data_IF_966812310659
#
_entry.id   IF_966812310659
#
_cell.length_a   1.000
_cell.length_b   1.000
_cell.length_c   1.000
_cell.angle_alpha   90.00
_cell.angle_beta   90.00
_cell.angle_gamma   90.00
#
_symmetry.space_group_name_H-M   'P 1'
#
loop_
_entity.id
_entity.type
_entity.pdbx_description
1 polymer ?
#
# COMPACT_ATOMS: atom_id res chain seq x y z
N UNK A 1 24.96 -9.93 12.66
CA UNK A 1 25.49 -8.95 12.49
C UNK A 1 24.19 -7.71 11.97
N UNK A 2 23.88 -6.88 12.64
CA UNK A 2 23.04 -6.54 12.34
C UNK A 2 22.83 -5.37 11.30
N UNK A 3 21.98 -5.22 10.19
CA UNK A 3 22.04 -4.19 8.87
C UNK A 3 21.61 -2.70 9.35
N UNK A 4 22.79 -2.02 9.26
CA UNK A 4 22.46 -0.85 9.61
C UNK A 4 21.77 0.07 8.77
N UNK A 5 21.77 -0.45 7.83
CA UNK A 5 20.33 0.23 6.89
C UNK A 5 19.09 -0.22 6.85
N UNK A 6 18.61 -1.20 7.86
CA UNK A 6 17.39 -1.59 7.81
C UNK A 6 16.56 -0.95 8.51
N UNK A 7 15.35 -0.07 8.01
CA UNK A 7 14.44 0.87 9.03
C UNK A 7 14.45 0.18 10.06
N UNK A 8 14.38 -0.86 10.87
CA UNK A 8 14.36 -1.74 12.27
C UNK A 8 15.08 -0.60 13.17
N UNK A 9 16.42 -0.86 12.24
CA UNK A 9 17.82 -0.98 13.00
C UNK A 9 17.40 0.93 13.64
N UNK A 10 17.06 1.72 12.52
CA UNK A 10 16.80 3.01 12.75
C UNK A 10 16.06 3.62 13.45
N UNK A 11 14.52 3.04 13.25
CA UNK A 11 13.69 3.54 14.11
C UNK A 11 13.87 2.96 15.64
N UNK A 12 14.66 1.61 16.10
CA UNK A 12 14.78 1.38 17.43
C UNK A 12 15.89 2.38 18.02
N UNK A 13 16.84 2.49 17.49
CA UNK A 13 18.22 3.20 17.99
C UNK A 13 17.76 4.20 17.98
N UNK A 14 16.56 5.58 17.46
CA UNK A 14 16.31 6.81 17.37
C UNK A 14 15.83 6.96 18.26
N UNK A 15 14.67 6.06 18.20
CA UNK A 15 13.79 6.40 19.33
C UNK A 15 14.59 6.02 20.65
N UNK A 16 15.11 4.88 20.82
CA UNK A 16 15.56 4.59 22.18
C UNK A 16 17.29 5.53 22.75
N UNK A 17 17.64 6.41 22.01
CA UNK A 17 18.42 7.03 21.85
C UNK A 17 18.29 8.56 22.75
N UNK A 18 16.72 8.66 21.79
CA UNK A 18 16.53 10.11 22.09
C UNK A 18 16.00 10.13 23.91
N UNK A 19 15.15 8.68 23.94
CA UNK A 19 14.83 8.68 25.33
C UNK A 19 16.06 8.40 26.22
N UNK A 20 16.98 8.17 25.49
CA UNK A 20 18.06 8.28 26.47
C UNK A 20 18.53 9.53 26.74
N UNK A 21 19.25 10.26 26.02
CA UNK A 21 19.92 11.53 25.84
C UNK A 21 18.69 12.09 26.77
N UNK A 22 17.59 12.00 26.70
CA UNK A 22 16.49 13.09 27.18
C UNK A 22 16.22 12.81 28.95
N UNK A 23 16.77 11.37 29.25
CA UNK A 23 16.50 10.98 30.79
C UNK A 23 18.03 11.42 31.21
N UNK A 24 19.65 11.15 30.63
CA UNK A 24 20.47 11.56 30.59
C UNK A 24 20.57 12.74 31.02
N UNK A 25 20.21 14.03 30.15
CA UNK A 25 19.81 15.52 30.49
C UNK A 25 19.15 15.68 31.52
N UNK A 26 17.66 15.19 31.79
CA UNK A 26 17.49 15.81 32.92
C UNK A 26 18.01 14.95 34.43
N UNK A 27 18.55 14.06 34.51
CA UNK A 27 19.56 13.46 35.52
C UNK A 27 20.73 14.37 35.79
N UNK A 28 21.24 14.62 34.66
CA UNK A 28 22.66 16.03 34.83
C UNK A 28 22.29 17.31 35.71
N UNK A 29 21.07 17.47 34.54
CA UNK A 29 20.46 18.97 35.21
C UNK A 29 20.07 18.98 36.30
N UNK A 30 19.46 18.04 36.91
CA UNK A 30 19.30 17.36 38.45
C UNK A 30 20.14 17.30 39.49
N UNK A 31 21.22 16.82 38.77
CA UNK A 31 22.71 16.68 40.13
C UNK A 31 23.25 18.00 39.55
N UNK A 32 23.22 18.79 38.86
CA UNK A 32 24.08 20.26 38.63
C UNK A 32 23.16 21.38 39.65
N UNK A 33 22.09 21.21 39.45
CA UNK A 33 21.53 22.08 40.31
C UNK A 33 21.32 21.91 41.53
N UNK A 34 21.00 20.68 42.05
CA UNK A 34 21.31 20.78 43.50
C UNK A 34 22.49 20.69 43.94
N UNK A 35 23.43 20.40 43.27
CA UNK A 35 24.90 20.62 44.15
C UNK A 35 25.39 22.38 43.92
N UNK A 36 24.48 23.07 42.85
CA UNK A 36 24.88 24.19 43.35
C UNK A 36 24.26 25.09 44.40
N UNK A 37 23.09 24.59 44.69
CA UNK A 37 22.42 25.29 45.78
C UNK A 37 22.64 24.73 46.73
N UNK A 38 23.14 23.80 47.46
CA UNK A 38 23.64 23.30 48.32
C UNK A 38 24.83 24.11 48.48
N UNK A 39 26.00 23.85 47.17
CA UNK A 39 27.30 25.20 47.79
C UNK A 39 26.64 26.19 47.98
N UNK A 40 25.66 27.02 47.08
CA UNK A 40 25.12 28.04 47.64
C UNK A 40 25.10 28.70 49.20
N UNK A 41 23.80 27.96 49.41
CA UNK A 41 23.79 27.78 50.73
C UNK A 41 24.91 27.67 52.12
N UNK A 42 25.84 26.76 51.65
CA UNK A 42 27.42 26.83 52.50
C UNK A 42 28.18 28.65 52.47
N UNK A 43 28.22 28.91 50.69
CA UNK A 43 28.93 30.30 50.42
C UNK A 43 27.58 31.49 51.14
N UNK A 44 26.31 31.05 51.55
CA UNK A 44 25.72 32.04 52.37
C UNK A 44 25.99 31.83 53.94
N UNK A 45 26.36 30.75 54.41
CA UNK A 45 26.30 30.41 55.73
C UNK A 45 27.86 31.19 56.14
N UNK A 46 29.20 30.66 55.28
CA UNK A 46 30.01 31.34 55.50
C UNK A 46 30.02 32.99 55.31
N UNK A 47 29.24 33.96 54.17
CA UNK A 47 29.29 34.96 54.49
C UNK A 47 28.45 35.50 55.38
N UNK A 48 27.42 35.13 56.25
CA UNK A 48 26.66 35.36 57.36
C UNK A 48 27.80 35.57 58.53
N UNK A 49 28.76 34.28 58.65
CA UNK A 49 29.65 34.47 59.56
C UNK A 49 30.52 35.35 59.87
N UNK A 50 30.78 35.58 58.46
CA UNK A 50 31.98 36.83 58.10
C UNK A 50 31.51 38.43 59.22
N UNK A 51 30.76 38.84 59.05
CA UNK A 51 29.86 39.63 59.73
C UNK A 51 29.92 39.44 61.30
N UNK A 52 29.96 39.07 62.08
CA UNK A 52 29.66 38.20 63.46
C UNK A 52 30.75 37.44 63.84
N UNK A 53 31.83 38.11 64.15
CA UNK A 53 33.48 37.11 64.22
C UNK A 53 33.13 36.67 65.92
N UNK A 54 31.81 37.49 66.59
CA UNK A 54 31.97 36.95 68.10
C UNK A 54 31.13 35.28 68.41
N UNK A 55 30.66 34.90 67.94
CA UNK A 55 29.96 34.08 67.23
C UNK A 55 30.13 32.10 67.38
N UNK A 56 31.53 32.65 66.97
CA UNK A 56 32.23 31.16 66.19
C UNK A 56 32.91 30.78 67.04
N UNK A 57 32.48 30.57 68.26
CA UNK A 57 32.99 29.57 68.95
C UNK A 57 31.82 27.87 69.68
N UNK A 58 30.66 28.60 68.45
CA UNK A 58 29.64 27.80 68.71
C UNK A 58 29.27 26.69 67.21
N UNK A 59 30.15 27.12 66.35
CA UNK A 59 29.62 25.94 65.01
C UNK A 59 31.12 24.92 65.53
N UNK A 60 30.64 23.95 65.55
CA UNK A 60 31.66 22.44 65.35
C UNK A 60 32.71 22.41 64.18
N UNK A 61 33.86 22.55 63.89
CA UNK A 61 34.69 22.57 62.72
C UNK A 61 34.88 23.43 61.15
N UNK A 62 34.39 24.72 62.30
CA UNK A 62 34.64 26.08 61.01
C UNK A 62 35.96 26.41 61.82
N UNK A 63 36.60 27.13 60.80
CA UNK A 63 38.19 27.26 60.91
C UNK A 63 37.93 29.08 60.64
N UNK A 64 38.57 29.91 61.37
CA UNK A 64 38.79 31.90 60.71
C UNK A 64 40.41 31.38 61.10
N UNK A 65 40.99 32.17 59.69
CA UNK A 65 42.47 32.30 59.77
C UNK A 65 42.40 33.63 59.26
N UNK A 66 43.32 34.81 59.87
CA UNK A 66 43.83 36.02 59.41
C UNK A 66 45.04 36.02 59.11
N UNK A 67 45.20 36.60 58.05
CA UNK A 67 46.43 36.59 57.51
C UNK A 67 47.04 37.77 56.90
N UNK A 68 48.05 38.38 57.39
CA UNK A 68 48.51 39.66 56.90
C UNK A 68 49.52 39.60 55.33
N UNK A 69 49.51 41.03 55.26
CA UNK A 69 50.15 41.29 53.96
C UNK A 69 51.21 40.48 52.79
N UNK A 70 51.47 39.83 54.19
CA UNK A 70 53.19 38.94 53.53
C UNK A 70 52.39 37.64 52.95
N UNK A 71 51.05 37.20 53.78
CA UNK A 71 50.54 35.63 53.98
C UNK A 71 50.66 34.90 55.11
N UNK A 72 51.18 35.45 56.00
CA UNK A 72 51.88 34.95 57.42
C UNK A 72 50.29 35.19 57.97
N UNK A 73 50.46 33.81 58.84
CA UNK A 73 49.09 33.66 60.43
C UNK A 73 49.63 34.70 61.24
N UNK A 74 48.24 35.79 61.09
CA UNK A 74 48.05 36.81 62.17
C UNK A 74 46.98 36.33 63.25
N UNK A 75 46.28 35.90 63.07
CA UNK A 75 45.37 34.93 64.22
C UNK A 75 44.77 33.67 63.45
N UNK A 76 44.38 32.67 64.28
CA UNK A 76 43.96 31.44 63.99
C UNK A 76 42.76 30.60 64.95
N UNK A 77 41.80 30.71 64.55
CA UNK A 77 41.25 29.46 65.24
C UNK A 77 41.33 28.21 65.40
N UNK A 78 42.55 27.59 64.75
CA UNK A 78 42.99 26.36 64.82
C UNK A 78 44.56 26.85 65.46
N UNK A 79 45.53 25.94 66.02
CA UNK A 79 46.50 26.14 66.80
C UNK A 79 47.99 26.31 66.08
N UNK A 80 48.37 27.00 65.94
CA UNK A 80 49.74 27.25 65.50
C UNK A 80 50.31 26.53 64.88
N UNK A 81 50.49 25.21 65.97
CA UNK A 81 51.12 24.16 65.27
C UNK A 81 50.78 23.16 64.66
N UNK A 82 49.57 23.14 63.83
CA UNK A 82 49.10 22.35 63.08
C UNK A 82 49.89 22.49 61.52
N UNK A 83 50.83 21.03 61.53
CA UNK A 83 51.85 21.70 60.03
C UNK A 83 51.44 20.68 59.16
N UNK A 84 49.86 21.25 58.63
CA UNK A 84 49.87 20.38 57.26
C UNK A 84 49.21 21.70 56.77
N UNK A 85 48.90 23.10 56.83
CA UNK A 85 48.16 24.31 56.41
C UNK A 85 48.93 25.07 56.20
N UNK A 86 48.80 24.90 54.49
CA UNK A 86 49.33 25.94 53.32
C UNK A 86 48.49 26.82 52.89
N UNK A 87 48.24 28.21 53.19
CA UNK A 87 46.92 29.17 52.97
C UNK A 87 47.80 29.60 51.67
N UNK A 88 48.83 29.49 51.44
CA UNK A 88 49.72 30.22 50.13
C UNK A 88 48.50 30.23 49.07
N UNK A 89 47.65 29.54 48.59
CA UNK A 89 46.97 28.99 47.27
C UNK A 89 45.73 29.94 47.65
N UNK A 90 45.44 30.23 48.84
CA UNK A 90 44.18 31.27 49.48
C UNK A 90 44.79 32.48 49.37
N UNK A 91 45.99 32.68 49.78
CA UNK A 91 46.26 34.60 49.79
C UNK A 91 46.50 34.83 48.09
N UNK A 92 46.68 33.78 47.75
CA UNK A 92 47.37 34.55 46.00
C UNK A 92 45.77 34.58 45.36
N UNK A 93 44.94 33.94 45.36
CA UNK A 93 43.42 34.13 45.28
C UNK A 93 42.83 35.26 46.13
N UNK A 94 43.22 35.57 46.91
CA UNK A 94 42.93 37.17 47.91
C UNK A 94 43.78 37.98 46.98
N UNK A 95 44.82 38.07 46.32
CA UNK A 95 45.74 39.50 45.99
C UNK A 95 44.64 39.51 44.63
N UNK A 96 44.48 38.05 43.52
CA UNK A 96 43.82 38.32 42.40
C UNK A 96 42.79 38.81 42.38
N UNK A 97 41.92 38.78 43.25
CA UNK A 97 40.73 39.27 43.46
C UNK A 97 39.92 40.10 44.73
N UNK A 98 39.60 41.31 44.01
CA UNK A 98 39.21 42.12 45.31
C UNK A 98 38.39 42.22 45.58
N UNK A 99 37.07 41.35 45.43
CA UNK A 99 35.72 40.90 45.88
C UNK A 99 36.38 39.07 46.79
N UNK A 100 35.04 39.22 47.59
CA UNK A 100 34.84 37.94 48.08
C UNK A 100 34.95 36.90 47.27
N UNK A 101 35.64 35.59 47.42
CA UNK A 101 35.91 34.43 46.62
C UNK A 101 35.71 33.54 47.31
N UNK A 102 34.83 32.11 46.50
CA UNK A 102 34.60 31.49 47.34
C UNK A 102 35.46 29.97 46.61
N UNK A 103 36.01 29.19 47.49
CA UNK A 103 36.91 28.00 46.82
C UNK A 103 36.81 27.06 47.97
N UNK A 104 37.07 25.28 47.09
CA UNK A 104 37.58 24.37 48.04
C UNK A 104 38.77 24.29 47.82
N UNK A 105 39.15 23.72 49.52
CA UNK A 105 40.71 23.09 49.37
C UNK A 105 40.72 22.52 50.89
N UNK A 106 41.21 21.32 51.10
CA UNK A 106 41.74 20.41 51.94
C UNK A 106 42.53 21.02 53.08
N UNK A 107 41.90 20.89 54.31
CA UNK A 107 43.19 21.22 55.72
C UNK A 107 43.53 19.58 56.02
N UNK A 108 44.41 18.92 55.66
CA UNK A 108 44.65 17.64 55.48
C UNK A 108 43.92 16.83 54.78
N UNK A 109 42.91 15.75 55.63
CA UNK A 109 42.21 15.02 55.30
C UNK A 109 41.01 15.91 54.97
N UNK A 110 40.50 16.85 55.76
CA UNK A 110 39.31 17.88 55.73
C UNK A 110 38.92 18.51 54.32
N UNK A 111 38.23 17.84 53.68
CA UNK A 111 37.15 18.84 52.52
C UNK A 111 36.41 20.26 53.25
N UNK A 112 37.48 21.29 52.68
CA UNK A 112 36.76 22.48 53.46
C UNK A 112 36.56 22.97 51.82
N UNK A 113 35.10 24.11 52.61
CA UNK A 113 34.60 25.42 51.57
C UNK A 113 35.13 26.72 52.60
N UNK A 114 36.06 27.41 51.48
CA UNK A 114 36.53 28.36 51.93
C UNK A 114 36.00 29.99 51.48
N UNK A 115 35.57 30.79 52.48
CA UNK A 115 34.90 31.68 51.80
C UNK A 115 37.13 32.85 52.29
N UNK A 116 37.43 33.69 50.99
CA UNK A 116 38.66 34.27 51.17
C UNK A 116 37.80 35.52 50.97
N UNK A 117 38.23 36.79 51.77
CA UNK A 117 37.38 38.03 51.88
C UNK A 117 39.40 39.05 52.07
N UNK A 118 39.50 39.47 51.22
CA UNK A 118 40.72 40.55 51.21
C UNK A 118 40.30 41.73 51.89
N UNK A 119 40.86 42.47 52.69
CA UNK A 119 41.03 43.43 53.78
C UNK A 119 41.70 44.21 52.65
N UNK A 120 40.97 46.13 52.31
CA UNK A 120 41.82 47.11 51.73
C UNK A 120 41.83 48.17 52.57
N UNK A 121 43.15 49.01 53.19
CA UNK A 121 43.56 49.96 53.26
C UNK A 121 43.59 50.82 52.55
N UNK A 122 43.37 51.93 52.36
CA UNK A 122 44.15 53.14 51.42
C UNK A 122 44.57 52.64 49.99
N UNK A 123 43.90 51.33 49.66
CA UNK A 123 44.24 50.71 47.89
C UNK A 123 45.06 49.93 48.02
N UNK A 124 45.87 49.42 49.19
CA UNK A 124 46.48 48.54 49.65
C UNK A 124 46.10 47.08 50.55
N UNK A 125 46.55 45.92 49.90
CA UNK A 125 45.94 44.67 50.51
C UNK A 125 46.35 44.67 52.03
N UNK A 126 45.98 44.65 53.13
CA UNK A 126 46.45 44.82 54.62
C UNK A 126 46.38 43.53 55.16
N UNK A 127 45.08 42.67 55.01
CA UNK A 127 44.64 41.45 55.76
C UNK A 127 44.15 40.17 54.62
N UNK A 128 43.77 39.24 55.18
CA UNK A 128 42.93 38.49 54.07
C UNK A 128 42.07 37.37 55.40
N UNK A 129 41.26 37.80 55.43
CA UNK A 129 40.04 36.88 56.21
C UNK A 129 39.56 35.99 55.25
N UNK A 130 40.16 34.61 56.18
CA UNK A 130 39.77 33.19 55.79
C UNK A 130 39.02 33.03 56.75
N UNK A 131 37.35 32.04 55.99
CA UNK A 131 37.02 31.04 56.83
C UNK A 131 35.95 30.11 56.31
N UNK A 132 36.65 29.13 56.77
CA UNK A 132 36.48 27.68 56.44
C UNK A 132 35.58 26.51 56.85
N UNK A 133 34.50 26.03 56.17
CA UNK A 133 33.78 25.02 56.53
C UNK A 133 33.89 23.99 56.33
N UNK A 134 33.55 22.60 56.71
CA UNK A 134 33.58 21.34 56.60
C UNK A 134 32.75 20.72 55.36
N UNK A 135 33.17 20.63 54.32
CA UNK A 135 32.28 20.06 53.86
C UNK A 135 31.81 18.82 53.30
N UNK A 136 32.90 17.67 54.11
CA UNK A 136 32.86 16.04 54.15
C UNK A 136 31.22 15.77 54.01
N UNK A 137 30.38 15.88 55.12
CA UNK A 137 29.11 15.62 55.24
C UNK A 137 28.38 15.82 53.61
N UNK A 138 28.62 16.73 52.58
CA UNK A 138 28.15 17.20 51.89
C UNK A 138 28.64 16.46 50.93
N UNK A 139 29.61 16.36 50.90
CA UNK A 139 30.17 15.48 49.97
C UNK A 139 29.79 14.07 49.92
N UNK A 140 29.79 13.65 51.14
CA UNK A 140 29.33 11.92 51.44
C UNK A 140 27.65 12.12 50.37
N UNK A 141 26.63 13.07 51.19
CA UNK A 141 25.27 13.29 50.28
C UNK A 141 25.54 13.42 49.32
N UNK A 142 25.70 14.20 48.10
CA UNK A 142 26.26 14.38 47.06
C UNK A 142 26.67 13.06 45.90
N UNK A 143 27.63 11.79 46.63
CA UNK A 143 28.24 10.94 46.52
C UNK A 143 26.77 9.79 46.86
N UNK A 144 25.94 10.07 47.92
CA UNK A 144 24.79 8.86 47.71
C UNK A 144 23.49 8.95 46.67
N UNK A 145 23.81 10.79 46.83
CA UNK A 145 22.98 11.07 45.63
C UNK A 145 22.86 10.59 44.59
N UNK A 146 23.92 10.64 44.18
CA UNK A 146 25.12 10.12 42.46
C UNK A 146 24.44 8.35 42.33
N UNK A 147 24.70 8.15 43.45
CA UNK A 147 24.74 6.36 43.51
C UNK A 147 23.34 6.33 43.26
N UNK A 148 22.32 6.81 44.59
CA UNK A 148 20.66 7.04 43.97
C UNK A 148 20.12 7.22 42.79
N UNK A 149 21.01 8.20 42.20
CA UNK A 149 20.36 8.40 40.73
C UNK A 149 20.90 7.46 39.24
N UNK A 150 22.04 6.90 39.62
CA UNK A 150 22.64 6.03 38.86
C UNK A 150 21.97 4.76 38.96
N UNK A 151 21.37 4.50 39.97
CA UNK A 151 20.36 3.16 39.92
C UNK A 151 19.16 3.18 39.15
N UNK A 152 18.54 4.72 39.95
CA UNK A 152 17.09 5.21 39.64
C UNK A 152 17.52 4.76 37.79
N UNK A 153 18.63 5.38 37.38
CA UNK A 153 18.69 5.62 35.65
C UNK A 153 19.12 4.20 35.12
N UNK A 154 19.68 3.25 35.56
CA UNK A 154 19.51 1.87 35.41
C UNK A 154 17.64 1.54 35.36
N UNK A 155 17.48 1.50 36.22
CA UNK A 155 15.59 1.10 36.57
C UNK A 155 15.17 1.54 35.14
N UNK A 156 15.42 2.91 35.15
CA UNK A 156 14.49 3.87 33.35
C UNK A 156 15.09 3.05 32.27
N UNK A 157 16.21 3.03 32.19
CA UNK A 157 16.72 2.36 30.90
C UNK A 157 16.50 0.85 30.45
N UNK A 158 16.37 0.34 31.81
CA UNK A 158 16.40 -1.33 31.49
C UNK A 158 14.80 -1.60 30.67
N UNK A 159 13.70 -0.88 30.68
CA UNK A 159 12.68 -1.07 30.53
C UNK A 159 12.28 -0.47 28.66
N UNK A 160 13.27 0.77 28.60
CA UNK A 160 13.54 1.30 27.30
C UNK A 160 13.88 0.41 26.44
N UNK A 161 15.21 -0.47 26.77
CA UNK A 161 15.78 -1.57 26.12
C UNK A 161 14.72 -2.94 25.66
N UNK A 162 14.06 -3.03 26.79
CA UNK A 162 13.07 -3.83 26.35
C UNK A 162 11.65 -4.10 25.56
N UNK A 163 11.36 -2.57 25.73
CA UNK A 163 10.24 -1.99 25.16
C UNK A 163 11.19 -1.93 23.02
N UNK A 164 12.08 -1.99 23.17
CA UNK A 164 12.82 -1.70 21.56
C UNK A 164 12.84 -3.00 21.25
N UNK A 165 13.22 -3.83 22.08
CA UNK A 165 13.11 -5.63 21.41
C UNK A 165 11.68 -6.32 21.09
N UNK A 166 11.00 -5.73 22.26
CA UNK A 166 9.40 -6.45 21.76
C UNK A 166 9.03 -5.90 20.71
N UNK A 167 9.31 -4.28 20.24
CA UNK A 167 8.62 -3.37 19.06
C UNK A 167 9.09 -4.30 17.79
N UNK A 168 10.12 -4.49 18.19
CA UNK A 168 11.18 -5.35 16.66
C UNK A 168 10.13 -6.52 16.64
N UNK A 169 9.92 -7.17 17.54
CA UNK A 169 9.73 -8.74 17.09
C UNK A 169 7.80 -9.11 16.79
N UNK A 170 7.06 -8.12 17.51
CA UNK A 170 6.10 -7.57 16.95
C UNK A 170 5.21 -7.30 16.10
N UNK A 171 5.86 -5.94 15.23
CA UNK A 171 5.46 -5.30 14.63
C UNK A 171 6.11 -5.30 13.42
N UNK A 172 7.69 -5.50 13.22
CA UNK A 172 8.42 -5.14 12.33
C UNK A 172 9.03 -6.43 11.68
N UNK A 173 9.33 -8.07 12.48
CA UNK A 173 9.07 -8.38 12.05
C UNK A 173 8.15 -9.42 11.38
N UNK A 174 6.88 -9.38 11.31
CA UNK A 174 5.64 -9.78 10.87
C UNK A 174 5.65 -8.88 8.98
N UNK A 175 5.94 -7.61 9.27
CA UNK A 175 5.96 -7.10 7.99
C UNK A 175 7.04 -7.09 7.12
N UNK A 176 8.42 -7.39 7.64
CA UNK A 176 9.39 -8.11 7.19
C UNK A 176 9.09 -9.61 6.29
N UNK A 177 8.33 -10.10 6.98
CA UNK A 177 8.67 -11.39 6.71
C UNK A 177 7.31 -11.52 5.27
N UNK A 178 6.36 -10.30 5.42
CA UNK A 178 5.36 -10.06 4.42
C UNK A 178 5.87 -9.77 2.90
N UNK A 179 7.05 -9.18 3.28
CA UNK A 179 7.50 -8.48 2.28
C UNK A 179 8.25 -9.28 0.96
N UNK A 180 8.84 -10.06 1.99
CA UNK A 180 9.77 -11.40 1.85
C UNK A 180 9.14 -12.19 0.57
N UNK A 181 7.93 -12.76 1.58
CA UNK A 181 6.70 -13.99 0.77
C UNK A 181 6.25 -12.95 -0.39
N UNK A 182 5.91 -11.44 -0.49
CA UNK A 182 5.51 -11.02 -1.68
C UNK A 182 6.68 -11.00 -2.85
N UNK A 183 8.14 -10.48 -2.37
CA UNK A 183 8.74 -11.15 -3.64
C UNK A 183 9.27 -12.08 -4.09
N UNK A 184 8.46 -13.03 -3.27
CA UNK A 184 8.23 -14.51 -4.09
C UNK A 184 7.39 -15.17 -5.07
N UNK A 185 6.39 -13.94 -5.06
CA UNK A 185 5.25 -14.02 -5.91
C UNK A 185 5.44 -13.64 -7.23
N UNK A 186 5.32 -14.45 -8.08
CA UNK A 186 5.57 -14.15 -9.66
C UNK A 186 4.38 -14.54 -10.48
N UNK A 187 4.29 -14.06 -11.34
CA UNK A 187 3.23 -14.76 -12.61
C UNK A 187 2.82 -16.16 -12.63
N UNK A 188 3.98 -16.68 -12.49
CA UNK A 188 4.24 -18.65 -12.77
C UNK A 188 3.71 -19.05 -11.00
N UNK A 189 3.46 -18.89 -10.09
CA UNK A 189 3.06 -19.25 -8.72
C UNK A 189 1.83 -18.35 -8.12
N UNK A 190 0.98 -17.56 -8.59
CA UNK A 190 -0.19 -16.81 -8.23
C UNK A 190 -0.98 -17.66 -6.84
N UNK A 191 -0.48 -18.83 -7.09
CA UNK A 191 -1.77 -19.51 -6.20
C UNK A 191 -1.33 -19.75 -4.45
N UNK A 192 0.07 -18.94 -4.46
CA UNK A 192 0.77 -18.85 -3.20
C UNK A 192 -0.54 -17.72 -2.60
N UNK A 193 -0.21 -17.65 -1.35
CA UNK A 193 -1.31 -16.79 -0.27
C UNK A 193 0.11 -16.32 0.65
N UNK A 194 -0.17 -14.81 0.98
CA UNK A 194 0.46 -14.69 2.60
C UNK A 194 -0.01 -15.34 3.39
N UNK A 195 0.55 -15.63 4.63
CA UNK A 195 -0.03 -16.47 6.01
C UNK A 195 -0.33 -15.30 6.88
N UNK A 196 -1.78 -15.74 6.78
CA UNK A 196 -2.58 -14.36 8.10
C UNK A 196 -1.70 -14.57 9.83
N UNK A 197 -1.03 -12.91 9.42
CA UNK A 197 -0.33 -12.84 10.36
C UNK A 197 -0.96 -12.78 12.04
N UNK A 198 -2.45 -13.40 12.33
CA UNK A 198 -3.03 -13.32 13.32
C UNK A 198 -3.30 -12.38 14.10
N UNK A 199 -2.91 -11.13 13.79
CA UNK A 199 -2.58 -9.83 14.48
C UNK A 199 -4.11 -9.27 14.64
N UNK A 200 -4.84 -8.97 13.97
CA UNK A 200 -6.25 -8.44 14.28
C UNK A 200 -6.19 -6.79 14.19
N UNK A 201 -5.40 -6.32 13.10
CA UNK A 201 -4.47 -4.91 12.94
C UNK A 201 -4.34 -4.73 11.89
N UNK A 202 -3.82 -3.60 11.17
CA UNK A 202 -2.94 -3.17 9.92
C UNK A 202 -2.68 -3.92 9.03
N UNK A 203 -1.59 -5.21 9.92
CA UNK A 203 -0.80 -5.88 9.25
C UNK A 203 -1.92 -7.09 8.44
N UNK A 204 -2.84 -8.00 9.33
CA UNK A 204 -3.87 -8.49 8.65
C UNK A 204 -4.59 -7.95 7.65
N UNK A 205 -5.11 -7.04 7.71
CA UNK A 205 -6.05 -6.44 7.06
C UNK A 205 -4.95 -5.70 5.19
N UNK A 206 -3.53 -6.00 5.72
CA UNK A 206 -2.72 -5.48 4.65
C UNK A 206 -2.53 -7.02 3.99
N UNK A 207 -2.23 -8.23 4.32
CA UNK A 207 -2.64 -9.79 4.06
C UNK A 207 -3.82 -9.67 3.46
N UNK A 208 -5.02 -9.26 3.92
CA UNK A 208 -6.03 -10.11 3.29
C UNK A 208 -6.27 -9.04 2.11
N UNK A 209 -6.23 -8.17 1.97
CA UNK A 209 -6.27 -7.43 0.42
C UNK A 209 -5.12 -7.63 -0.16
N UNK A 210 -3.72 -8.08 -0.21
CA UNK A 210 -3.44 -8.36 -0.89
C UNK A 210 -3.78 -9.97 -1.34
N UNK A 211 -4.24 -11.01 -0.47
CA UNK A 211 -4.53 -12.31 -0.90
C UNK A 211 -5.86 -11.85 -2.01
N UNK A 212 -6.69 -10.89 -1.79
CA UNK A 212 -7.78 -10.59 -2.77
C UNK A 212 -7.43 -10.05 -3.79
N UNK A 213 -6.12 -9.84 -4.24
CA UNK A 213 -6.25 -9.01 -5.03
C UNK A 213 -5.25 -10.12 -5.95
N UNK A 214 -4.34 -10.85 -5.54
CA UNK A 214 -4.08 -12.44 -6.19
C UNK A 214 -5.27 -13.16 -6.84
N UNK A 215 -6.44 -13.00 -5.61
CA UNK A 215 -7.51 -13.95 -6.55
C UNK A 215 -7.60 -13.71 -7.81
N UNK A 216 -8.27 -12.05 -7.69
CA UNK A 216 -8.19 -11.51 -8.48
C UNK A 216 -7.35 -11.41 -9.96
N UNK A 217 -6.00 -11.70 -9.77
CA UNK A 217 -5.07 -12.04 -10.76
C UNK A 217 -5.16 -13.10 -11.08
N UNK A 218 -5.26 -14.06 -10.54
CA UNK A 218 -5.34 -16.07 -10.41
C UNK A 218 -6.25 -16.00 -11.60
N UNK A 219 -7.64 -15.24 -11.46
CA UNK A 219 -8.81 -15.62 -12.40
C UNK A 219 -8.94 -15.18 -13.49
N UNK A 220 -8.32 -13.88 -13.52
CA UNK A 220 -7.79 -13.38 -14.28
C UNK A 220 -7.03 -14.33 -15.33
N UNK A 221 -5.73 -14.82 -14.86
CA UNK A 221 -4.76 -15.30 -15.66
C UNK A 221 -5.36 -16.86 -16.27
N UNK A 222 -6.32 -17.45 -15.23
CA UNK A 222 -6.94 -18.82 -15.92
C UNK A 222 -8.00 -18.35 -16.51
N UNK A 223 -8.76 -17.44 -16.72
CA UNK A 223 -9.60 -17.26 -17.70
C UNK A 223 -8.94 -16.98 -19.40
N UNK A 224 -7.61 -15.76 -19.60
CA UNK A 224 -6.75 -16.05 -20.25
C UNK A 224 -6.01 -17.22 -20.82
N UNK A 225 -5.78 -17.95 -20.24
CA UNK A 225 -5.17 -19.29 -20.33
C UNK A 225 -6.36 -20.60 -20.96
N UNK A 226 -7.38 -20.38 -20.28
CA UNK A 226 -8.11 -21.22 -20.75
C UNK A 226 -9.28 -20.50 -22.40
N UNK A 227 -9.12 -19.05 -22.38
CA UNK A 227 -8.80 -18.64 -23.95
C UNK A 227 -8.11 -19.08 -25.06
N UNK A 228 -7.11 -18.73 -24.72
CA UNK A 228 -5.83 -19.79 -25.45
C UNK A 228 -5.90 -21.08 -25.84
N UNK A 229 -5.98 -22.04 -24.62
CA UNK A 229 -6.61 -23.22 -25.11
C UNK A 229 -7.71 -23.47 -25.69
N UNK A 230 -8.68 -22.80 -25.58
CA UNK A 230 -10.31 -23.32 -26.34
C UNK A 230 -9.70 -22.67 -27.89
N UNK A 231 -9.07 -21.20 -28.29
CA UNK A 231 -8.25 -20.98 -29.81
C UNK A 231 -7.71 -22.11 -30.59
N UNK A 232 -6.89 -23.07 -29.63
CA UNK A 232 -5.69 -23.30 -30.11
C UNK A 232 -6.41 -24.76 -30.55
N UNK A 233 -7.91 -24.92 -29.88
CA UNK A 233 -8.78 -26.40 -30.29
C UNK A 233 -9.77 -25.81 -31.02
N UNK A 234 -10.33 -24.67 -31.28
CA UNK A 234 -10.85 -24.31 -32.44
C UNK A 234 -10.05 -24.04 -33.91
N UNK A 235 -8.78 -23.84 -33.73
CA UNK A 235 -8.16 -23.78 -34.86
C UNK A 235 -7.31 -25.05 -35.25
N UNK A 236 -7.41 -26.02 -34.58
CA UNK A 236 -6.78 -27.48 -34.86
C UNK A 236 -7.62 -27.89 -35.85
N UNK A 237 -8.63 -28.45 -35.51
CA UNK A 237 -10.14 -28.64 -36.46
C UNK A 237 -10.07 -28.78 -37.77
N UNK A 238 -10.19 -27.37 -38.55
CA UNK A 238 -10.72 -26.80 -39.32
C UNK A 238 -9.53 -27.28 -39.84
N UNK A 239 -8.27 -26.79 -39.76
CA UNK A 239 -6.60 -27.57 -40.02
C UNK A 239 -6.32 -28.48 -40.28
N UNK A 240 -6.65 -29.45 -39.36
CA UNK A 240 -6.43 -30.95 -39.65
C UNK A 240 -7.63 -31.48 -40.84
N UNK A 241 -8.44 -30.74 -40.92
CA UNK A 241 -9.85 -31.35 -42.20
C UNK A 241 -9.16 -30.90 -43.53
N UNK A 242 -8.81 -29.36 -43.67
CA UNK A 242 -8.15 -28.60 -44.65
C UNK A 242 -7.08 -30.06 -45.22
N UNK A 243 -6.12 -30.07 -44.15
CA UNK A 243 -4.88 -30.87 -44.39
C UNK A 243 -4.82 -32.38 -44.72
N UNK A 244 -6.21 -33.28 -44.29
CA UNK A 244 -6.11 -34.28 -44.39
C UNK A 244 -7.06 -34.44 -45.89
N UNK A 245 -8.39 -33.34 -46.07
CA UNK A 245 -8.60 -33.60 -47.61
C UNK A 245 -7.60 -32.86 -48.38
N UNK A 246 -6.93 -32.11 -48.75
CA UNK A 246 -5.45 -31.82 -49.41
C UNK A 246 -4.55 -33.54 -49.87
N UNK A 247 -4.37 -33.92 -48.75
CA UNK A 247 -3.17 -35.45 -48.66
C UNK A 247 -4.14 -36.27 -49.17
N UNK A 248 -5.24 -36.29 -49.02
CA UNK A 248 -6.29 -37.97 -49.83
C UNK A 248 -6.30 -37.17 -50.89
N UNK A 249 -6.39 -35.97 -51.20
CA UNK A 249 -6.59 -35.57 -53.04
C UNK A 249 -5.27 -35.76 -53.92
N UNK A 250 -4.55 -35.19 -53.05
CA UNK A 250 -2.97 -35.24 -53.90
C UNK A 250 -2.62 -37.20 -53.80
N UNK A 251 -2.97 -37.96 -52.81
CA UNK A 251 -2.53 -39.13 -52.82
C UNK A 251 -2.30 -40.39 -54.05
N UNK A 252 -3.48 -39.76 -54.79
CA UNK A 252 -4.00 -40.54 -56.18
C UNK A 252 -4.64 -39.20 -56.98
N UNK A 253 -4.45 -40.09 -58.35
CA UNK A 253 -4.63 -39.48 -59.28
C UNK A 253 -6.50 -39.65 -59.48
N UNK A 254 -7.45 -38.25 -59.27
CA UNK A 254 -9.07 -37.83 -59.34
C UNK A 254 -9.12 -37.63 -60.41
N UNK A 255 -10.77 -37.45 -60.71
CA UNK A 255 -11.18 -37.44 -61.52
C UNK A 255 -11.66 -35.72 -61.05
N UNK A 256 -11.56 -34.88 -62.40
CA UNK A 256 -11.85 -33.03 -62.06
C UNK A 256 -12.39 -32.63 -61.41
N UNK A 257 -13.78 -33.71 -61.28
CA UNK A 257 -15.15 -33.58 -60.65
C UNK A 257 -14.77 -33.78 -58.75
N UNK A 258 -14.29 -34.39 -58.29
CA UNK A 258 -13.67 -34.66 -57.44
C UNK A 258 -12.72 -33.68 -56.91
N UNK A 259 -11.78 -33.26 -57.78
CA UNK A 259 -11.06 -32.22 -57.35
C UNK A 259 -11.48 -30.89 -57.20
N UNK A 260 -12.64 -30.63 -57.85
CA UNK A 260 -13.69 -29.05 -57.97
C UNK A 260 -14.06 -29.55 -56.40
N UNK A 261 -14.80 -30.62 -56.08
CA UNK A 261 -15.61 -30.92 -54.54
C UNK A 261 -14.41 -30.58 -53.56
N UNK A 262 -13.03 -30.98 -53.50
CA UNK A 262 -11.84 -30.58 -52.58
C UNK A 262 -11.70 -29.45 -52.58
N UNK A 263 -11.43 -28.38 -53.69
CA UNK A 263 -11.34 -27.22 -53.26
C UNK A 263 -12.76 -26.56 -52.97
N UNK A 264 -13.41 -26.78 -53.15
CA UNK A 264 -14.69 -26.16 -52.62
C UNK A 264 -15.09 -26.79 -51.15
N UNK A 265 -14.88 -27.69 -51.11
CA UNK A 265 -13.90 -28.01 -49.06
C UNK A 265 -13.66 -27.38 -48.53
N UNK A 266 -12.24 -26.97 -49.29
CA UNK A 266 -10.77 -26.54 -48.98
C UNK A 266 -11.22 -24.75 -48.32
N UNK A 267 -11.91 -24.63 -49.53
CA UNK A 267 -12.54 -22.74 -49.61
C UNK A 267 -13.50 -22.92 -48.66
N UNK A 268 -14.42 -23.89 -48.31
CA UNK A 268 -15.26 -23.37 -46.90
C UNK A 268 -14.61 -23.22 -45.86
N UNK A 269 -13.76 -24.86 -45.62
CA UNK A 269 -12.45 -24.45 -44.15
C UNK A 269 -11.86 -23.38 -44.14
N UNK A 270 -11.01 -22.65 -44.80
CA UNK A 270 -10.32 -21.59 -45.10
C UNK A 270 -11.09 -19.98 -44.29
N UNK A 271 -12.54 -19.94 -45.22
CA UNK A 271 -13.52 -18.95 -44.72
C UNK A 271 -13.88 -19.37 -43.27
N UNK A 272 -13.82 -20.43 -43.05
CA UNK A 272 -14.60 -20.80 -41.09
C UNK A 272 -13.03 -20.06 -40.42
N UNK A 273 -11.91 -20.37 -41.07
CA UNK A 273 -10.92 -20.03 -40.48
C UNK A 273 -10.54 -18.37 -40.44
N UNK A 274 -10.84 -18.13 -41.40
CA UNK A 274 -10.74 -16.43 -41.30
C UNK A 274 -12.18 -15.50 -40.54
N UNK A 275 -13.19 -16.17 -40.53
CA UNK A 275 -14.27 -15.81 -39.71
C UNK A 275 -13.90 -15.75 -38.11
N UNK A 276 -12.76 -16.94 -37.56
CA UNK A 276 -12.95 -17.41 -36.60
C UNK A 276 -11.92 -16.20 -36.30
N UNK A 277 -10.48 -15.78 -36.74
CA UNK A 277 -9.62 -15.21 -36.78
C UNK A 277 -10.25 -13.60 -36.25
N UNK A 278 -11.37 -13.30 -37.64
CA UNK A 278 -12.09 -12.07 -37.36
C UNK A 278 -12.68 -11.38 -35.96
N UNK A 279 -12.94 -13.07 -35.48
CA UNK A 279 -14.02 -13.08 -34.13
C UNK A 279 -13.02 -12.82 -32.77
N UNK A 280 -11.95 -13.44 -32.77
CA UNK A 280 -10.61 -12.85 -31.77
C UNK A 280 -10.41 -11.72 -31.96
N UNK A 281 -10.05 -11.25 -33.50
CA UNK A 281 -9.59 -10.02 -33.15
C UNK A 281 -10.22 -9.03 -32.72
N UNK A 282 -12.18 -9.05 -32.82
CA UNK A 282 -13.30 -8.64 -32.44
C UNK A 282 -13.83 -8.96 -30.43
N UNK A 283 -13.08 -9.74 -30.74
CA UNK A 283 -13.14 -9.96 -29.20
C UNK A 283 -11.88 -9.27 -28.29
N UNK A 284 -10.36 -9.25 -28.76
CA UNK A 284 -9.62 -9.07 -28.04
C UNK A 284 -9.61 -7.56 -27.69
N UNK A 285 -10.52 -6.31 -28.89
CA UNK A 285 -10.34 -4.81 -29.42
C UNK A 285 -11.48 -4.43 -27.90
N UNK A 286 -12.23 -5.48 -28.08
CA UNK A 286 -13.63 -4.90 -26.38
C UNK A 286 -12.64 -5.38 -25.14
N UNK A 287 -11.94 -6.16 -25.15
CA UNK A 287 -11.19 -6.08 -24.06
C UNK A 287 -9.98 -4.73 -23.38
N UNK A 288 -9.64 -4.60 -25.02
CA UNK A 288 -8.54 -3.76 -24.69
C UNK A 288 -9.16 -1.91 -24.34
N UNK A 289 -10.18 -1.99 -25.12
CA UNK A 289 -10.92 -0.38 -25.17
C UNK A 289 -11.65 0.23 -23.96
N UNK A 290 -10.84 0.55 -22.90
CA UNK A 290 -11.53 1.27 -21.70
C UNK A 290 -10.81 2.43 -21.59
N UNK A 291 -10.33 2.87 -22.70
CA UNK A 291 -10.29 4.38 -22.62
C UNK A 291 -10.48 5.02 -24.33
N UNK A 292 -10.62 4.89 -25.55
CA UNK A 292 -10.81 5.33 -26.38
C UNK A 292 -11.93 5.02 -27.26
N UNK A 293 -12.88 5.08 -27.07
CA UNK A 293 -14.07 4.56 -28.11
C UNK A 293 -14.66 6.13 -28.71
N UNK A 294 -14.99 6.32 -29.36
CA UNK A 294 -15.16 7.41 -30.22
C UNK A 294 -16.81 7.81 -29.84
N UNK A 295 -16.75 8.89 -29.57
CA UNK A 295 -18.16 8.88 -28.91
C UNK A 295 -19.26 9.78 -30.21
N UNK A 296 -19.18 9.45 -31.35
CA UNK A 296 -19.71 9.97 -32.53
C UNK A 296 -21.43 9.28 -32.05
N UNK A 297 -22.06 10.35 -32.18
CA UNK A 297 -23.81 10.36 -32.49
C UNK A 297 -24.01 9.57 -33.92
N UNK A 298 -24.95 8.52 -33.84
CA UNK A 298 -25.67 8.10 -34.59
C UNK A 298 -27.05 7.82 -34.81
N UNK A 299 -27.70 7.79 -35.87
CA UNK A 299 -29.18 6.79 -36.19
C UNK A 299 -29.31 5.56 -36.18
N UNK A 300 -29.06 4.90 -35.01
CA UNK A 300 -29.75 3.45 -34.50
C UNK A 300 -30.93 2.94 -35.46
N UNK A 301 -32.05 3.69 -35.29
CA UNK A 301 -33.21 3.44 -36.37
C UNK A 301 -32.53 2.95 -38.25
N UNK A 302 -31.95 4.14 -38.70
CA UNK A 302 -31.49 3.84 -40.10
C UNK A 302 -30.45 2.67 -39.80
N UNK A 303 -29.83 2.60 -39.04
CA UNK A 303 -28.54 1.21 -38.70
C UNK A 303 -29.21 0.10 -38.93
N UNK A 304 -29.92 0.00 -38.06
CA UNK A 304 -31.75 -1.48 -38.19
C UNK A 304 -32.24 -1.65 -39.14
N UNK A 305 -32.74 -0.09 -40.12
CA UNK A 305 -33.34 -0.18 -41.61
C UNK A 305 -32.19 -1.05 -42.33
N UNK A 306 -31.55 -0.30 -42.68
CA UNK A 306 -29.82 -0.86 -43.81
C UNK A 306 -29.81 -2.56 -43.32
N UNK A 307 -29.67 -2.69 -42.21
CA UNK A 307 -29.83 -4.51 -41.93
C UNK A 307 -31.05 -4.82 -41.91
N UNK A 308 -32.39 -4.60 -41.91
CA UNK A 308 -33.21 -5.02 -42.29
C UNK A 308 -33.33 -5.84 -43.95
N UNK A 309 -32.56 -4.76 -45.00
CA UNK A 309 -32.54 -5.57 -46.07
C UNK A 309 -31.78 -6.69 -46.30
N UNK A 310 -30.89 -6.86 -45.75
CA UNK A 310 -29.46 -7.76 -45.75
C UNK A 310 -30.55 -8.42 -44.90
N UNK A 311 -31.27 -8.53 -43.64
CA UNK A 311 -31.41 -9.87 -43.22
C UNK A 311 -32.59 -10.38 -43.93
N UNK A 312 -33.56 -9.94 -44.22
CA UNK A 312 -34.90 -10.09 -44.85
C UNK A 312 -34.21 -11.07 -46.09
N UNK A 313 -33.30 -11.05 -46.90
CA UNK A 313 -32.98 -11.54 -48.43
C UNK A 313 -32.33 -12.78 -47.78
N UNK A 314 -31.44 -12.91 -46.28
CA UNK A 314 -30.79 -13.72 -45.85
C UNK A 314 -31.93 -14.98 -44.73
N UNK A 315 -32.77 -14.33 -44.78
CA UNK A 315 -34.28 -15.05 -44.04
C UNK A 315 -34.77 -15.68 -45.10
N UNK A 316 -35.34 -14.76 -46.37
CA UNK A 316 -35.88 -15.44 -47.65
C UNK A 316 -35.10 -16.85 -48.56
N UNK A 317 -33.49 -16.87 -48.20
CA UNK A 317 -33.23 -18.36 -48.92
C UNK A 317 -33.54 -19.20 -48.37
N UNK A 318 -33.60 -18.98 -46.37
CA UNK A 318 -33.65 -20.13 -45.93
C UNK A 318 -35.28 -20.31 -45.18
N UNK A 319 -36.24 -19.72 -46.29
CA UNK A 319 -38.34 -19.44 -46.22
C UNK A 319 -38.05 -19.19 -44.39
N UNK A 320 -37.44 -18.20 -43.94
CA UNK A 320 -37.56 -17.52 -42.96
C UNK A 320 -38.36 -15.73 -43.06
N UNK A 321 -39.75 -15.88 -42.24
CA UNK A 321 -40.04 -14.35 -42.62
C UNK A 321 -39.93 -13.48 -41.67
N UNK A 322 -39.14 -12.64 -41.90
CA UNK A 322 -38.35 -11.40 -40.88
C UNK A 322 -39.32 -10.27 -41.12
N UNK A 323 -39.65 -9.85 -39.86
CA UNK A 323 -40.47 -8.48 -39.88
C UNK A 323 -39.58 -7.84 -38.44
N UNK A 324 -39.94 -6.37 -38.72
CA UNK A 324 -39.08 -5.20 -38.64
C UNK A 324 -40.32 -4.17 -38.49
N UNK A 325 -40.02 -3.57 -36.86
CA UNK A 325 -40.94 -2.74 -35.84
C UNK A 325 -39.86 -1.76 -35.59
N UNK A 326 -39.50 -0.91 -36.31
CA UNK A 326 -38.42 0.07 -36.36
C UNK A 326 -38.90 2.01 -35.63
N UNK A 327 -39.13 2.06 -34.42
CA UNK A 327 -39.46 3.41 -33.99
C UNK A 327 -38.38 4.40 -34.54
N UNK A 328 -39.04 5.49 -35.24
CA UNK A 328 -37.86 6.52 -36.11
C UNK A 328 -36.71 7.51 -35.32
N UNK A 329 -36.14 7.67 -35.97
CA UNK A 329 -34.89 8.64 -35.42
C UNK A 329 -34.54 8.28 -34.14
N UNK A 330 -33.99 7.26 -33.71
CA UNK A 330 -33.57 7.08 -32.24
C UNK A 330 -31.97 7.10 -32.57
N UNK A 331 -31.19 7.70 -31.52
CA UNK A 331 -30.29 8.09 -32.12
C UNK A 331 -29.32 7.45 -30.63
N UNK A 332 -28.34 7.16 -30.97
CA UNK A 332 -27.34 6.69 -29.64
C UNK A 332 -25.54 7.31 -29.86
N UNK A 333 -25.11 7.29 -28.90
CA UNK A 333 -23.56 7.50 -29.16
C UNK A 333 -22.61 6.82 -28.95
N UNK A 334 -21.50 5.98 -29.88
CA UNK A 334 -20.85 4.74 -29.71
C UNK A 334 -20.09 4.87 -31.31
N UNK A 335 -19.57 3.68 -31.58
CA UNK A 335 -18.91 3.64 -32.65
C UNK A 335 -19.78 2.54 -33.71
N UNK A 336 -20.23 3.18 -34.68
CA UNK A 336 -21.70 2.66 -35.57
C UNK A 336 -21.36 1.23 -35.97
N UNK A 337 -20.25 1.09 -36.72
CA UNK A 337 -19.25 -0.18 -36.70
C UNK A 337 -19.64 -1.31 -35.92
N UNK A 338 -18.52 -1.50 -34.57
CA UNK A 338 -18.69 -2.15 -33.43
C UNK A 338 -20.47 -2.15 -33.25
N UNK A 339 -21.43 -1.56 -32.77
CA UNK A 339 -22.68 -1.68 -32.37
C UNK A 339 -23.25 -2.50 -33.67
N UNK A 340 -22.93 -1.93 -35.30
CA UNK A 340 -23.54 -2.70 -36.39
C UNK A 340 -22.57 -4.53 -36.06
N UNK A 341 -21.72 -4.56 -36.13
CA UNK A 341 -21.42 -5.92 -35.93
C UNK A 341 -22.17 -6.84 -34.57
N UNK A 342 -22.23 -6.33 -33.54
CA UNK A 342 -22.94 -7.08 -32.46
C UNK A 342 -24.44 -7.18 -32.67
N UNK A 343 -25.19 -6.35 -33.68
CA UNK A 343 -26.46 -6.38 -33.94
C UNK A 343 -26.62 -7.62 -35.29
N UNK A 344 -25.78 -7.78 -35.69
CA UNK A 344 -25.86 -8.98 -37.01
C UNK A 344 -25.08 -10.14 -35.79
N UNK A 345 -24.46 -10.61 -35.20
CA UNK A 345 -24.30 -11.75 -34.20
C UNK A 345 -25.34 -11.63 -33.52
N UNK A 346 -26.03 -11.19 -33.25
CA UNK A 346 -27.34 -11.45 -32.85
C UNK A 346 -28.39 -11.94 -33.70
N UNK A 347 -28.34 -11.08 -34.78
CA UNK A 347 -29.52 -11.92 -35.67
C UNK A 347 -29.28 -12.79 -36.39
N UNK A 348 -27.44 -13.05 -37.03
CA UNK A 348 -27.57 -14.36 -37.29
C UNK A 348 -27.94 -15.37 -36.69
N UNK A 349 -27.69 -14.97 -35.44
CA UNK A 349 -28.16 -16.40 -34.37
C UNK A 349 -30.12 -16.53 -34.66
N UNK A 350 -30.09 -16.14 -34.46
CA UNK A 350 -31.81 -15.95 -34.75
C UNK A 350 -32.38 -16.31 -35.86
N UNK A 351 -31.34 -16.01 -36.99
CA UNK A 351 -31.75 -17.09 -38.65
C UNK A 351 -31.31 -18.04 -38.78
N UNK A 352 -30.11 -18.53 -37.85
CA UNK A 352 -29.35 -19.96 -37.51
C UNK A 352 -29.96 -20.81 -37.02
N UNK A 353 -30.97 -20.57 -35.56
CA UNK A 353 -31.47 -21.48 -34.50
C UNK A 353 -33.19 -21.48 -35.26
N UNK A 354 -33.30 -20.68 -36.30
CA UNK A 354 -35.04 -21.01 -36.77
C UNK A 354 -34.88 -21.82 -37.54
N UNK A 355 -36.14 -22.86 -37.16
CA UNK A 355 -36.44 -23.57 -38.73
C UNK A 355 -36.89 -22.78 -40.21
N UNK A 356 -36.73 -23.48 -41.42
CA UNK A 356 -38.25 -22.92 -41.92
C UNK A 356 -39.38 -22.92 -42.31
N UNK A 357 -40.03 -21.91 -42.37
CA UNK A 357 -41.20 -21.46 -42.65
C UNK A 357 -41.70 -20.90 -40.90
N UNK A 358 -40.76 -20.63 -40.68
CA UNK A 358 -40.96 -19.77 -38.74
C UNK A 358 -40.57 -18.35 -39.24
N UNK A 359 -40.77 -17.58 -38.05
CA UNK A 359 -40.60 -15.86 -38.07
C UNK A 359 -39.34 -15.58 -37.17
N UNK A 360 -39.26 -14.96 -37.32
CA UNK A 360 -38.22 -13.68 -36.64
C UNK A 360 -38.72 -11.73 -36.45
N UNK A 361 -39.10 -11.45 -35.43
CA UNK A 361 -39.42 -10.14 -35.57
C UNK A 361 -38.09 -9.34 -34.81
N UNK A 362 -37.94 -8.23 -35.05
CA UNK A 362 -37.23 -7.41 -34.32
C UNK A 362 -37.48 -6.17 -34.26
N UNK A 363 -37.72 -5.74 -33.24
CA UNK A 363 -38.31 -3.81 -32.46
C UNK A 363 -37.26 -3.28 -32.08
N UNK A 364 -37.35 -1.93 -32.27
CA UNK A 364 -36.76 -0.67 -31.61
C UNK A 364 -37.52 0.13 -30.79
N UNK A 365 -37.70 0.55 -29.82
CA UNK A 365 -38.51 1.17 -28.91
C UNK A 365 -37.44 2.35 -27.76
N UNK A 366 -37.88 3.23 -27.88
CA UNK A 366 -37.53 3.97 -26.93
C UNK A 366 -38.19 4.12 -25.48
N UNK A 367 -37.47 3.51 -24.45
CA UNK A 367 -38.00 3.53 -23.61
C UNK A 367 -37.46 4.63 -22.02
N UNK A 368 -37.50 5.79 -21.69
CA UNK A 368 -36.90 5.86 -20.49
C UNK A 368 -35.49 6.36 -20.02
N UNK A 369 -35.47 7.25 -21.77
CA UNK A 369 -34.05 7.35 -22.43
C UNK A 369 -33.26 5.95 -22.87
N UNK A 370 -33.46 4.92 -22.64
CA UNK A 370 -32.84 3.73 -23.66
C UNK A 370 -33.78 3.35 -24.59
N UNK A 371 -32.55 3.44 -25.72
CA UNK A 371 -32.79 2.88 -27.03
C UNK A 371 -33.05 0.95 -26.24
N UNK A 372 -34.11 0.20 -26.54
CA UNK A 372 -34.77 -1.40 -26.42
C UNK A 372 -34.65 -1.79 -27.40
N UNK A 373 -33.77 -2.68 -27.83
CA UNK A 373 -34.01 -3.33 -29.38
C UNK A 373 -34.61 -4.80 -28.26
N UNK A 374 -35.42 -5.42 -29.15
CA UNK A 374 -36.01 -6.78 -28.75
C UNK A 374 -35.65 -7.84 -30.52
N UNK A 375 -35.36 -8.84 -30.49
CA UNK A 375 -34.74 -9.95 -31.09
C UNK A 375 -35.83 -10.81 -31.14
N UNK A 376 -36.60 -11.55 -31.18
CA UNK A 376 -37.68 -12.69 -31.09
C UNK A 376 -37.39 -13.26 -32.14
N UNK A 377 -37.03 -14.90 -31.66
CA UNK A 377 -37.31 -15.65 -32.93
C UNK A 377 -38.35 -16.92 -32.63
N UNK A 378 -38.84 -17.95 -33.28
CA UNK A 378 -39.62 -18.87 -33.12
C UNK A 378 -38.57 -20.26 -33.36
N UNK A 379 -37.44 -20.09 -32.39
CA UNK A 379 -36.73 -21.48 -33.35
C UNK A 379 -36.63 -22.29 -32.08
N UNK A 380 -35.00 -23.30 -31.72
CA UNK A 380 -35.42 -24.83 -31.33
C UNK A 380 -35.54 -24.15 -29.55
N UNK A 381 -34.76 -22.94 -29.15
CA UNK A 381 -35.33 -22.06 -27.73
C UNK A 381 -33.51 -23.12 -26.97
N UNK A 382 -33.78 -22.55 -26.08
CA UNK A 382 -32.52 -22.59 -24.98
C UNK A 382 -32.79 -23.07 -23.56
N UNK A 383 -32.10 -23.83 -23.20
CA UNK A 383 -32.24 -25.05 -21.56
C UNK A 383 -32.09 -23.90 -21.09
N UNK A 384 -32.62 -24.16 -19.39
CA UNK A 384 -32.80 -23.19 -18.61
C UNK A 384 -31.40 -23.33 -18.12
N UNK A 385 -30.61 -24.71 -17.71
CA UNK A 385 -29.32 -24.94 -17.63
C UNK A 385 -28.18 -23.69 -18.29
N UNK A 386 -28.78 -24.04 -19.86
CA UNK A 386 -27.45 -23.36 -20.92
C UNK A 386 -27.72 -21.90 -20.42
N UNK A 387 -28.52 -20.97 -20.72
CA UNK A 387 -28.97 -19.64 -20.24
C UNK A 387 -28.28 -19.08 -20.06
N UNK A 388 -27.29 -19.19 -18.28
CA UNK A 388 -25.98 -18.48 -17.90
C UNK A 388 -24.70 -18.87 -18.81
N UNK A 389 -24.65 -19.49 -19.11
CA UNK A 389 -23.69 -19.95 -20.41
C UNK A 389 -23.54 -19.28 -21.65
N UNK A 390 -24.40 -18.78 -22.18
CA UNK A 390 -24.61 -18.79 -24.02
C UNK A 390 -23.83 -16.88 -23.99
N UNK A 391 -23.38 -16.57 -23.22
CA UNK A 391 -22.06 -15.27 -23.23
C UNK A 391 -21.27 -15.73 -23.67
N UNK A 392 -20.50 -17.23 -22.74
CA UNK A 392 -19.46 -17.47 -22.46
C UNK A 392 -18.65 -17.37 -23.68
N UNK A 393 -17.75 -17.58 -23.78
CA UNK A 393 -16.77 -17.79 -24.99
C UNK A 393 -16.79 -19.67 -25.59
N UNK A 394 -16.71 -19.81 -26.74
CA UNK A 394 -16.91 -21.17 -27.53
C UNK A 394 -18.19 -21.64 -26.57
N UNK A 395 -18.73 -21.18 -26.00
CA UNK A 395 -19.78 -22.41 -25.24
C UNK A 395 -21.52 -22.48 -26.58
N UNK A 396 -21.72 -23.91 -26.20
CA UNK A 396 -22.39 -24.39 -27.48
C UNK A 396 -23.58 -25.65 -26.31
N UNK A 397 -24.88 -25.07 -26.64
CA UNK A 397 -25.51 -25.89 -25.94
C UNK A 397 -25.26 -27.09 -25.98
N UNK A 398 -25.41 -28.12 -24.99
CA UNK A 398 -25.38 -29.22 -25.03
C UNK A 398 -26.19 -30.53 -26.05
N UNK A 399 -26.86 -29.81 -26.81
CA UNK A 399 -27.93 -30.46 -28.03
C UNK A 399 -27.60 -30.02 -29.59
N UNK A 400 -26.84 -28.99 -29.63
CA UNK A 400 -26.86 -28.45 -30.79
C UNK A 400 -25.32 -28.80 -31.61
N UNK A 401 -25.10 -30.08 -31.48
CA UNK A 401 -23.80 -30.91 -32.61
C UNK A 401 -24.11 -30.70 -34.31
N UNK A 402 -25.71 -30.34 -34.72
CA UNK A 402 -25.31 -30.05 -36.00
C UNK A 402 -25.63 -29.01 -36.41
N UNK A 403 -25.20 -27.88 -36.33
CA UNK A 403 -24.95 -25.99 -36.63
C UNK A 403 -23.97 -25.39 -36.70
N UNK A 404 -23.07 -25.48 -37.74
CA UNK A 404 -22.19 -24.54 -37.64
C UNK A 404 -21.67 -22.98 -36.74
N UNK A 405 -20.87 -22.97 -36.10
CA UNK A 405 -20.81 -21.71 -35.46
C UNK A 405 -19.79 -21.99 -34.41
N UNK A 406 -18.39 -20.92 -33.90
CA UNK A 406 -17.59 -20.99 -33.47
C UNK A 406 -18.20 -20.35 -31.48
N UNK A 407 -19.15 -19.96 -31.42
CA UNK A 407 -19.75 -20.12 -30.38
C UNK A 407 -19.26 -18.36 -29.75
N UNK A 408 -18.92 -17.65 -30.43
CA UNK A 408 -17.93 -16.62 -30.04
C UNK A 408 -19.17 -15.32 -30.27
N UNK A 409 -20.25 -15.18 -31.33
CA UNK A 409 -20.60 -14.14 -31.37
C UNK A 409 -21.68 -13.49 -30.61
N UNK A 410 -22.65 -14.22 -29.55
CA UNK A 410 -23.24 -14.06 -28.67
C UNK A 410 -21.96 -13.25 -26.97
N UNK A 411 -21.28 -13.67 -27.04
CA UNK A 411 -19.96 -13.17 -26.27
C UNK A 411 -19.61 -11.62 -26.64
N UNK A 412 -19.35 -11.51 -28.21
CA UNK A 412 -18.81 -10.52 -28.79
C UNK A 412 -19.85 -9.44 -28.58
N UNK A 413 -21.29 -9.76 -29.31
CA UNK A 413 -22.25 -8.69 -28.25
C UNK A 413 -22.29 -8.50 -27.74
N UNK A 414 -22.24 -9.14 -26.49
CA UNK A 414 -22.26 -8.65 -25.00
C UNK A 414 -20.99 -7.21 -25.04
N UNK A 415 -19.97 -7.76 -25.12
CA UNK A 415 -18.78 -7.27 -24.67
C UNK A 415 -18.73 -5.78 -25.71
N UNK A 416 -18.94 -5.74 -26.61
CA UNK A 416 -19.36 -4.35 -27.12
C UNK A 416 -20.32 -3.94 -26.54
N UNK A 417 -21.91 -4.13 -26.72
CA UNK A 417 -22.75 -3.56 -25.84
C UNK A 417 -22.39 -2.94 -24.41
N UNK A 418 -21.86 -3.64 -23.73
CA UNK A 418 -21.54 -3.59 -22.40
C UNK A 418 -20.52 -2.17 -22.15
N UNK A 419 -19.18 -2.46 -23.26
CA UNK A 419 -18.19 -1.08 -23.76
C UNK A 419 -19.25 -0.25 -23.97
N UNK A 420 -20.49 0.06 -24.23
CA UNK A 420 -21.18 1.27 -24.47
C UNK A 420 -22.61 1.66 -23.42
N UNK A 421 -21.87 1.13 -22.19
CA UNK A 421 -22.54 1.09 -20.83
C UNK A 421 -24.20 0.67 -20.95
N UNK A 422 -24.12 -0.04 -22.57
CA UNK A 422 -25.71 -1.12 -22.45
C UNK A 422 -25.74 -2.16 -21.45
N UNK A 423 -26.60 -3.05 -21.90
CA UNK A 423 -26.74 -4.44 -21.44
C UNK A 423 -27.63 -5.78 -22.27
N UNK A 424 -27.61 -6.84 -22.16
CA UNK A 424 -28.23 -7.79 -23.00
C UNK A 424 -29.01 -8.71 -22.33
N UNK A 425 -30.04 -9.09 -22.07
CA UNK A 425 -30.49 -9.90 -21.88
C UNK A 425 -31.28 -11.39 -22.49
N UNK A 426 -31.36 -12.43 -22.47
CA UNK A 426 -31.79 -13.82 -23.15
C UNK A 426 -32.77 -14.20 -22.71
N UNK A 427 -33.94 -14.48 -23.09
CA UNK A 427 -35.31 -15.13 -22.31
C UNK A 427 -35.30 -15.93 -23.62
N UNK A 428 -35.28 -17.21 -23.06
CA UNK A 428 -35.61 -18.65 -24.05
C UNK A 428 -36.35 -19.65 -23.17
N UNK A 429 -36.82 -20.35 -23.80
CA UNK A 429 -37.49 -21.77 -23.57
C UNK A 429 -38.10 -22.62 -24.66
N UNK A 430 -37.31 -23.95 -24.21
CA UNK A 430 -37.15 -25.31 -25.88
C UNK A 430 -38.33 -25.23 -26.53
N UNK A 431 -38.03 -25.14 -27.52
CA UNK A 431 -39.72 -25.49 -28.54
C UNK A 431 -40.60 -24.36 -28.47
N UNK A 432 -40.28 -22.83 -27.96
CA UNK A 432 -40.96 -21.87 -28.07
C UNK A 432 -40.11 -20.83 -29.15
N UNK A 433 -38.74 -20.90 -28.90
CA UNK A 433 -37.21 -20.16 -29.33
C UNK A 433 -36.94 -18.91 -28.20
N UNK A 434 -36.37 -18.17 -28.51
CA UNK A 434 -35.55 -17.11 -27.84
C UNK A 434 -35.72 -15.68 -28.38
N UNK A 435 -35.95 -14.57 -26.94
CA UNK A 435 -36.02 -13.35 -26.98
C UNK A 435 -34.78 -12.73 -26.80
N UNK A 436 -33.80 -11.80 -27.53
CA UNK A 436 -32.53 -11.45 -27.29
C UNK A 436 -33.59 -9.76 -26.77
N UNK A 437 -32.97 -9.14 -25.74
CA UNK A 437 -33.25 -7.58 -25.16
C UNK A 437 -31.92 -7.04 -25.18
N UNK A 438 -31.54 -5.90 -25.85
CA UNK A 438 -30.64 -4.96 -25.90
C UNK A 438 -30.51 -4.10 -25.33
N UNK A 439 -30.21 -3.24 -24.43
CA UNK A 439 -30.48 -1.77 -23.87
C UNK A 439 -29.48 -1.05 -24.24
N UNK A 440 -29.61 0.08 -24.52
CA UNK A 440 -28.09 1.09 -24.77
C UNK A 440 -28.97 2.55 -24.51
N UNK A 441 -27.82 2.98 -24.06
CA UNK A 441 -28.38 4.38 -23.47
C UNK A 441 -28.12 5.55 -24.49
N UNK A 442 -28.94 6.10 -24.63
CA UNK A 442 -29.29 7.50 -25.46
C UNK A 442 -28.69 8.43 -24.99
N UNK A 443 -28.31 8.46 -23.55
CA UNK A 443 -26.98 10.05 -23.50
C UNK A 443 -25.84 9.32 -22.66
N UNK A 444 -24.61 9.51 -22.72
CA UNK A 444 -23.92 9.25 -22.35
C UNK A 444 -23.14 9.82 -21.13
N UNK A 445 -23.71 8.81 -20.11
CA UNK A 445 -23.53 9.51 -18.45
C UNK A 445 -22.12 8.80 -18.26
N UNK A 446 -21.01 9.60 -18.19
CA UNK A 446 -19.73 9.51 -17.74
C UNK A 446 -19.32 9.12 -16.39
#
# INVERSE_FOLDING_TARGET
MMNIKSLKFRIVILFSSILIVAISIIFTSFYIVTNKIIYQQVDKELLLHSYNLNQFNSVPGMVITLLNQNGSIVDSSLSFDTPYVSYKYLFEVAQKNRSITYTNQNIGNTPMRFLVKPVYENDKLTEVLLIAHPIEAIQKSLNLLLSILAIIFAIFIAPVILGAIMFTNKIIKPLSNIIQNMDDITSENLDKRLEDPGSNDEIQRLTLTFNNLLDRLQQSFKRERQFIEDIAHELKTPIATLKGGIELTLSKDRSKLEYEKTLEETLIDTDKISNLVKNLLDLAWVGASHNETINKQFNLSKLLYDLSQITTKLGQQKKINVSFDLEPKIKIFGDEGKINRALVNIIENAIKYTPNGKKISVSLKLVNKNAIMEIKDEGVGIAKEDLSHVFERFYRGSKSTKTLGSGLGLAIAQGIINAHGGSVKILSKIGTGTLVKVYLPTIWTK
#
